data_IF_620007439714
#
_entry.id   IF_620007439714
#
_cell.length_a   1.000
_cell.length_b   1.000
_cell.length_c   1.000
_cell.angle_alpha   90.00
_cell.angle_beta   90.00
_cell.angle_gamma   90.00
#
_symmetry.space_group_name_H-M   'P 1'
#
loop_
_entity.id
_entity.type
_entity.pdbx_description
1 polymer ?
#
# COMPACT_ATOMS: atom_id res chain seq x y z
N UNK A 1 -56.30 -13.05 64.95
CA UNK A 1 -56.34 -11.75 64.17
C UNK A 1 -54.85 -11.68 63.55
N UNK A 2 -54.68 -11.26 62.21
CA UNK A 2 -53.66 -11.22 61.36
C UNK A 2 -52.53 -10.06 61.62
N UNK A 3 -51.39 -9.80 61.59
CA UNK A 3 -50.63 -8.90 60.93
C UNK A 3 -49.49 -8.97 61.65
N UNK A 4 -48.26 -9.24 61.08
CA UNK A 4 -47.68 -8.52 59.84
C UNK A 4 -46.05 -8.01 59.17
N UNK A 5 -45.39 -9.19 59.18
CA UNK A 5 -44.19 -8.52 59.16
C UNK A 5 -43.43 -8.06 58.16
N UNK A 6 -43.13 -6.31 58.00
CA UNK A 6 -42.85 -5.72 56.96
C UNK A 6 -41.35 -5.78 56.88
N UNK A 7 -41.04 -6.60 55.69
CA UNK A 7 -39.42 -6.49 55.18
C UNK A 7 -39.44 -5.67 54.20
N UNK A 8 -38.78 -4.33 54.59
CA UNK A 8 -38.48 -3.43 53.60
C UNK A 8 -37.21 -3.54 52.23
N UNK A 9 -37.62 -3.65 51.34
CA UNK A 9 -37.12 -3.69 50.29
C UNK A 9 -36.62 -2.54 49.56
N UNK A 10 -35.15 -2.58 50.24
CA UNK A 10 -33.94 -1.35 49.59
C UNK A 10 -33.82 -1.32 47.98
N UNK A 11 -34.60 -0.24 47.25
CA UNK A 11 -33.73 -0.75 46.22
C UNK A 11 -33.09 -0.07 45.95
N UNK A 12 -31.78 -0.57 45.50
CA UNK A 12 -30.29 0.13 45.16
C UNK A 12 -30.53 0.68 43.75
N UNK A 13 -30.92 1.92 43.42
CA UNK A 13 -30.81 2.26 42.24
C UNK A 13 -29.28 2.27 41.51
N UNK A 14 -28.89 0.77 40.44
CA UNK A 14 -27.91 1.15 39.92
C UNK A 14 -27.73 1.68 38.74
N UNK A 15 -27.39 3.28 39.22
CA UNK A 15 -26.88 3.96 38.13
C UNK A 15 -25.76 3.24 37.35
N UNK A 16 -25.79 3.11 36.24
CA UNK A 16 -24.65 2.84 35.55
C UNK A 16 -24.07 3.97 35.01
N UNK A 17 -22.99 4.11 35.83
CA UNK A 17 -22.15 5.63 35.10
C UNK A 17 -21.79 5.10 33.70
N UNK A 18 -21.61 5.28 33.04
CA UNK A 18 -21.30 5.46 31.17
C UNK A 18 -19.78 6.39 31.98
N UNK A 19 -18.89 5.30 32.48
CA UNK A 19 -17.60 5.34 32.22
C UNK A 19 -17.30 5.66 30.91
N UNK A 20 -16.86 7.00 30.69
CA UNK A 20 -15.99 7.66 29.10
C UNK A 20 -14.47 7.02 29.82
N UNK A 21 -13.70 5.71 28.43
CA UNK A 21 -12.42 5.10 28.48
C UNK A 21 -11.71 6.49 28.99
N UNK A 22 -11.09 6.36 29.76
CA UNK A 22 -10.33 7.25 30.51
C UNK A 22 -8.99 7.44 29.21
N UNK A 23 -8.38 8.65 28.39
CA UNK A 23 -7.59 9.24 27.84
C UNK A 23 -6.41 8.88 28.63
N UNK A 24 -5.53 7.64 27.78
CA UNK A 24 -4.19 7.49 28.39
C UNK A 24 -3.35 7.69 27.44
N UNK A 25 -3.07 8.23 26.44
CA UNK A 25 -2.25 8.87 25.71
C UNK A 25 -2.60 9.95 25.27
N UNK A 26 -1.33 10.81 24.82
CA UNK A 26 -0.98 11.84 24.70
C UNK A 26 -1.06 12.11 23.22
N UNK A 27 -1.14 11.37 22.33
CA UNK A 27 -1.43 11.00 20.95
C UNK A 27 -2.39 11.17 20.61
N UNK A 28 -2.97 12.52 19.94
CA UNK A 28 -4.66 12.98 19.36
C UNK A 28 -4.39 13.27 17.76
N UNK A 29 -5.79 12.98 17.43
CA UNK A 29 -6.49 13.72 16.26
C UNK A 29 -6.00 14.46 15.65
N UNK A 30 -5.39 15.45 16.19
CA UNK A 30 -5.21 17.29 16.05
C UNK A 30 -3.89 17.16 15.47
N UNK A 31 -2.92 16.49 16.34
CA UNK A 31 -1.31 16.42 15.86
C UNK A 31 -0.70 15.53 15.18
N UNK A 32 -1.36 13.94 15.60
CA UNK A 32 -0.53 13.01 14.65
C UNK A 32 -1.21 11.99 13.92
N UNK A 33 -2.61 12.01 14.22
CA UNK A 33 -3.33 11.09 13.57
C UNK A 33 -3.85 11.59 12.33
N UNK A 34 -4.34 13.18 12.07
CA UNK A 34 -5.01 13.80 11.01
C UNK A 34 -3.80 14.31 9.84
N UNK A 35 -2.64 14.11 10.19
CA UNK A 35 -1.26 14.35 9.48
C UNK A 35 -1.08 12.81 8.87
N UNK A 36 -0.82 11.43 9.65
CA UNK A 36 -1.38 10.37 8.62
C UNK A 36 -2.38 10.01 7.92
N UNK A 37 -3.74 10.36 7.88
CA UNK A 37 -4.65 10.11 7.45
C UNK A 37 -4.71 11.02 5.97
N UNK A 38 -3.98 11.90 6.63
CA UNK A 38 -4.30 13.62 4.83
C UNK A 38 -2.81 12.40 4.39
N UNK A 39 -1.65 12.29 4.33
CA UNK A 39 -1.05 11.24 3.82
C UNK A 39 -1.10 10.06 2.71
N UNK A 40 -1.78 8.81 3.51
CA UNK A 40 -2.17 7.57 3.41
C UNK A 40 -3.54 7.20 3.30
N UNK A 41 -4.57 8.40 3.64
CA UNK A 41 -6.03 7.71 3.49
C UNK A 41 -6.85 8.78 2.87
N UNK A 42 -6.67 9.74 2.98
CA UNK A 42 -7.77 10.87 2.28
C UNK A 42 -7.68 11.01 1.35
N UNK A 43 -7.02 10.55 0.05
CA UNK A 43 -6.86 10.41 -1.44
C UNK A 43 -8.20 9.67 -1.34
N UNK A 44 -8.62 8.29 -0.73
CA UNK A 44 -9.88 8.17 -0.76
C UNK A 44 -11.17 8.14 -0.06
N UNK A 45 -10.43 8.36 1.21
CA UNK A 45 -11.47 9.13 2.33
C UNK A 45 -12.05 10.57 2.49
N UNK A 46 -11.84 11.15 1.34
CA UNK A 46 -12.78 12.44 0.83
C UNK A 46 -13.89 12.65 0.64
N UNK A 47 -14.66 13.79 0.87
CA UNK A 47 -16.25 14.28 0.37
C UNK A 47 -16.03 14.06 -1.22
N UNK A 48 -16.65 12.97 -2.15
CA UNK A 48 -16.54 12.57 -3.30
C UNK A 48 -15.71 11.79 -4.18
N UNK A 49 -14.30 11.41 -3.10
CA UNK A 49 -13.89 10.19 -2.85
C UNK A 49 -14.05 8.92 -3.47
N UNK A 50 -13.43 7.92 -3.49
CA UNK A 50 -14.01 6.23 -3.89
C UNK A 50 -14.03 5.48 -2.35
N UNK A 51 -13.50 5.81 -1.52
CA UNK A 51 -14.63 5.30 -0.29
C UNK A 51 -15.49 6.01 0.42
N UNK A 52 -16.24 4.83 0.40
CA UNK A 52 -17.67 4.62 0.87
C UNK A 52 -18.18 5.70 2.26
N UNK A 53 -17.10 6.47 3.08
CA UNK A 53 -16.95 7.25 4.14
C UNK A 53 -15.82 8.71 4.14
N UNK A 54 -15.94 9.28 4.86
CA UNK A 54 -14.90 10.69 4.89
C UNK A 54 -14.36 9.88 6.21
N UNK A 55 -12.83 10.78 6.12
CA UNK A 55 -12.02 10.60 7.52
C UNK A 55 -11.33 12.42 7.96
N UNK A 56 -11.76 13.42 6.85
CA UNK A 56 -11.35 14.62 6.79
C UNK A 56 -11.47 15.51 8.48
N UNK A 57 -12.37 15.06 8.97
CA UNK A 57 -12.57 15.80 10.51
C UNK A 57 -12.23 14.53 11.41
N UNK A 58 -12.66 15.35 12.45
CA UNK A 58 -12.38 14.18 14.10
C UNK A 58 -13.65 13.66 13.99
N UNK A 59 -14.45 13.99 13.81
CA UNK A 59 -16.07 13.67 14.41
C UNK A 59 -16.10 12.93 12.84
N UNK A 60 -15.98 12.73 11.80
CA UNK A 60 -15.84 11.79 10.36
C UNK A 60 -15.10 10.60 11.12
N UNK A 61 -13.92 10.60 11.52
CA UNK A 61 -12.93 9.58 11.69
C UNK A 61 -13.08 8.64 13.01
N UNK A 62 -13.34 9.61 14.35
CA UNK A 62 -13.87 8.84 15.74
C UNK A 62 -14.66 7.76 15.61
N UNK A 63 -15.85 7.49 14.84
CA UNK A 63 -16.42 6.46 14.69
C UNK A 63 -15.76 5.39 14.44
N UNK A 64 -14.59 5.37 13.38
CA UNK A 64 -14.38 4.47 13.03
C UNK A 64 -13.12 4.22 13.34
N UNK A 65 -12.43 4.33 14.68
CA UNK A 65 -11.39 4.86 15.17
C UNK A 65 -11.08 3.00 15.49
N UNK A 66 -11.51 2.28 16.10
CA UNK A 66 -11.41 0.83 16.00
C UNK A 66 -11.40 0.21 14.93
N UNK A 67 -11.90 0.35 13.66
CA UNK A 67 -12.04 -0.22 12.59
C UNK A 67 -10.63 -0.15 11.66
N UNK A 68 -10.08 1.30 11.69
CA UNK A 68 -9.35 1.83 11.40
C UNK A 68 -8.04 1.12 11.83
N UNK A 69 -7.90 1.18 13.09
CA UNK A 69 -6.72 0.22 14.53
C UNK A 69 -7.11 -1.18 13.68
N UNK A 70 -8.19 -1.74 13.35
CA UNK A 70 -7.92 -3.26 12.81
C UNK A 70 -7.51 -3.35 11.62
N UNK A 71 -8.09 -2.48 10.70
CA UNK A 71 -7.75 -2.15 9.09
C UNK A 71 -6.26 -2.10 8.81
N UNK A 72 -5.76 -1.61 9.68
CA UNK A 72 -4.33 -0.69 10.11
C UNK A 72 -3.06 -1.60 10.42
N UNK A 73 -3.56 -2.83 11.10
CA UNK A 73 -2.84 -3.33 12.04
C UNK A 73 -2.80 -5.03 11.42
N UNK A 74 -4.15 -5.49 10.71
CA UNK A 74 -3.99 -6.10 9.72
C UNK A 74 -3.34 -5.97 8.33
N UNK A 75 -2.83 -4.79 7.69
CA UNK A 75 -2.24 -4.13 6.74
C UNK A 75 -3.46 -4.42 5.37
N UNK A 76 -4.51 -4.31 5.81
CA UNK A 76 -5.24 -4.02 4.78
C UNK A 76 -5.81 -2.99 4.01
N UNK A 77 -5.52 -1.88 5.10
CA UNK A 77 -5.30 -0.27 4.37
C UNK A 77 -4.43 0.54 5.19
N UNK A 78 -3.97 1.52 4.35
CA UNK A 78 -4.26 1.29 3.06
C UNK A 78 -3.79 0.01 2.24
N UNK A 79 -4.52 -0.27 0.87
CA UNK A 79 -5.15 -1.27 0.11
C UNK A 79 -3.39 -1.02 -0.60
N UNK A 80 -2.31 -1.27 -0.41
CA UNK A 80 -1.23 -1.39 -1.03
C UNK A 80 -1.02 -2.47 -0.86
N UNK A 81 -0.58 -3.49 -0.12
CA UNK A 81 -0.27 -5.10 -0.45
C UNK A 81 1.37 -5.43 -0.60
N UNK A 82 2.00 -4.40 -1.12
CA UNK A 82 3.22 -4.90 -1.32
C UNK A 82 4.08 -4.49 0.16
N UNK A 83 5.07 -5.64 0.73
CA UNK A 83 5.55 -5.33 1.98
C UNK A 83 6.81 -4.45 1.90
N UNK A 84 6.67 -3.64 2.98
CA UNK A 84 8.26 -2.52 2.57
C UNK A 84 9.54 -3.26 2.99
N UNK A 85 10.17 -2.58 2.13
CA UNK A 85 11.80 -3.42 2.53
C UNK A 85 12.23 -3.97 1.20
N UNK A 86 11.12 -4.78 0.50
CA UNK A 86 11.22 -5.94 -0.41
C UNK A 86 11.11 -5.17 -1.77
N UNK A 87 10.82 -3.99 -1.53
CA UNK A 87 11.35 -3.25 -3.06
C UNK A 87 11.29 -1.71 -2.96
N UNK A 88 11.40 -0.61 -3.59
CA UNK A 88 11.20 0.88 -3.50
C UNK A 88 10.31 1.37 -4.21
N UNK A 89 9.35 2.04 -4.28
CA UNK A 89 8.16 2.28 -4.80
C UNK A 89 7.76 3.84 -4.95
N UNK A 90 7.76 4.42 -5.79
CA UNK A 90 7.93 6.12 -6.18
C UNK A 90 6.18 6.47 -5.82
N UNK A 91 5.05 5.59 -5.59
CA UNK A 91 4.20 5.76 -5.37
C UNK A 91 3.29 5.05 -3.95
N UNK A 92 4.16 4.14 -3.07
CA UNK A 92 3.83 3.57 -2.00
C UNK A 92 2.63 4.13 -0.92
N UNK A 93 1.97 3.71 -0.71
CA UNK A 93 1.20 4.18 0.42
C UNK A 93 0.80 3.25 1.44
N UNK A 94 1.61 2.22 1.62
CA UNK A 94 1.85 1.44 2.86
C UNK A 94 2.25 2.44 3.84
N UNK A 95 1.53 1.87 5.20
CA UNK A 95 1.77 2.27 6.45
C UNK A 95 2.98 1.78 7.36
N UNK A 96 3.90 2.75 8.11
CA UNK A 96 5.32 2.68 8.10
C UNK A 96 4.73 1.45 9.35
N UNK A 97 5.74 0.90 9.95
CA UNK A 97 5.28 -0.02 11.57
C UNK A 97 5.12 1.19 12.39
N UNK A 98 5.79 2.75 12.51
CA UNK A 98 5.37 4.03 13.24
C UNK A 98 4.19 4.16 13.19
N UNK A 99 3.54 4.63 11.73
CA UNK A 99 2.75 5.69 11.65
C UNK A 99 1.34 3.91 12.35
N UNK A 100 1.55 2.92 11.90
CA UNK A 100 0.65 1.86 12.70
C UNK A 100 0.43 2.07 13.80
N UNK A 101 1.36 1.55 14.95
CA UNK A 101 1.57 2.22 16.09
C UNK A 101 1.14 3.01 16.96
N UNK A 102 1.39 4.55 15.87
CA UNK A 102 0.85 5.73 16.51
C UNK A 102 -1.02 5.70 15.90
N UNK A 103 -1.36 5.19 15.27
CA UNK A 103 -2.35 5.07 15.06
C UNK A 103 -3.44 4.16 16.28
N UNK A 104 -2.39 2.93 16.43
CA UNK A 104 -3.19 1.87 16.94
C UNK A 104 -3.05 2.35 19.06
N UNK A 105 -1.85 3.19 18.85
CA UNK A 105 -1.72 3.66 20.47
C UNK A 105 -2.78 4.90 20.71
N UNK A 106 -2.70 5.60 19.65
CA UNK A 106 -4.19 6.70 20.04
C UNK A 106 -5.72 6.28 20.12
N UNK A 107 -5.76 5.12 19.41
CA UNK A 107 -7.20 4.24 19.59
C UNK A 107 -7.45 3.57 21.11
N UNK A 108 -6.32 3.21 20.99
CA UNK A 108 -5.91 2.11 22.50
C UNK A 108 -6.22 2.84 23.78
N UNK A 109 -5.41 4.48 23.67
CA UNK A 109 -5.87 5.20 24.39
C UNK A 109 -7.06 6.14 24.33
N UNK A 110 -8.11 5.73 24.00
CA UNK A 110 -9.51 6.66 23.96
C UNK A 110 -10.03 7.30 22.78
N UNK A 111 -8.95 7.47 21.78
CA UNK A 111 -8.89 8.72 20.52
C UNK A 111 -8.79 9.75 21.03
N UNK A 112 -8.38 10.85 21.73
CA UNK A 112 -8.60 12.11 21.89
C UNK A 112 -8.27 13.28 20.75
N UNK A 113 -9.32 13.97 20.60
CA UNK A 113 -9.16 14.99 19.52
C UNK A 113 -8.17 15.54 19.95
N UNK A 114 -7.79 16.34 20.88
CA UNK A 114 -6.68 17.59 21.07
C UNK A 114 -7.33 18.54 20.83
N UNK A 115 -6.59 19.85 20.77
CA UNK A 115 -6.94 21.15 20.08
C UNK A 115 -6.82 20.89 18.39
N UNK A 116 -8.16 21.17 17.95
CA UNK A 116 -8.13 21.25 16.51
C UNK A 116 -7.74 22.40 15.71
N UNK A 117 -7.07 23.70 16.38
CA UNK A 117 -6.31 24.34 15.29
C UNK A 117 -4.78 23.68 14.89
N UNK A 118 -4.72 22.71 15.77
CA UNK A 118 -3.29 21.89 15.11
C UNK A 118 -3.86 20.94 14.10
N UNK A 119 -4.74 20.33 13.61
CA UNK A 119 -5.55 19.86 12.59
C UNK A 119 -4.60 20.07 12.02
N UNK A 120 -4.36 19.11 10.91
CA UNK A 120 -3.64 19.72 9.29
C UNK A 120 -4.69 20.33 8.64
N UNK A 121 -5.72 20.05 8.58
CA UNK A 121 -6.87 21.11 7.77
C UNK A 121 -6.77 20.08 6.22
N UNK A 122 -5.29 19.93 6.16
CA UNK A 122 -4.60 19.69 4.32
C UNK A 122 -6.46 18.29 4.04
N UNK A 123 -6.75 18.59 2.57
CA UNK A 123 -7.58 17.29 2.16
C UNK A 123 -6.49 17.61 0.44
N UNK A 124 -5.78 16.11 0.48
CA UNK A 124 -5.45 16.29 -0.79
C UNK A 124 -6.13 15.97 -1.72
N UNK A 125 -5.76 16.59 -2.97
CA UNK A 125 -6.07 15.88 -4.32
C UNK A 125 -7.27 13.93 -4.31
N UNK A 126 -8.10 13.97 -4.65
CA UNK A 126 -9.02 12.60 -4.79
C UNK A 126 -7.71 11.11 -5.57
N UNK A 127 -7.38 10.50 -5.19
CA UNK A 127 -6.86 9.29 -5.43
C UNK A 127 -7.25 8.87 -7.29
N UNK A 128 -6.64 9.13 -8.41
CA UNK A 128 -6.51 8.72 -9.13
C UNK A 128 -5.36 7.26 -9.87
N UNK A 129 -5.75 7.00 -10.47
CA UNK A 129 -4.83 5.38 -10.52
C UNK A 129 -3.99 6.20 -11.78
N UNK A 130 -2.59 6.21 -11.16
CA UNK A 130 -1.38 6.57 -11.81
C UNK A 130 -1.49 5.79 -12.81
N UNK A 131 -0.99 7.38 -14.29
CA UNK A 131 -0.51 7.03 -15.51
C UNK A 131 0.40 5.57 -15.49
N UNK A 132 0.64 4.64 -16.24
CA UNK A 132 1.71 4.33 -17.21
C UNK A 132 2.37 5.40 -17.41
N UNK A 133 4.34 5.24 -16.78
CA UNK A 133 4.71 6.29 -17.50
C UNK A 133 5.66 6.38 -19.22
N UNK A 134 5.15 7.64 -19.83
CA UNK A 134 5.70 7.22 -21.27
C UNK A 134 6.83 6.76 -21.68
N UNK A 135 6.41 6.47 -23.03
CA UNK A 135 7.45 5.36 -23.36
C UNK A 135 7.53 4.20 -22.96
N UNK A 136 6.62 3.66 -21.60
CA UNK A 136 6.96 2.49 -21.04
C UNK A 136 5.88 1.54 -21.78
N UNK A 137 6.57 0.19 -22.06
CA UNK A 137 6.00 -1.02 -22.48
C UNK A 137 5.29 -1.96 -21.35
N UNK A 138 4.41 -2.63 -21.78
CA UNK A 138 4.01 -3.80 -20.84
C UNK A 138 4.82 -5.14 -21.33
N UNK A 139 5.29 -5.50 -20.81
CA UNK A 139 6.19 -7.26 -21.17
C UNK A 139 5.84 -8.15 -20.36
N UNK A 140 5.23 -8.94 -20.69
CA UNK A 140 4.91 -10.47 -19.85
C UNK A 140 6.75 -10.65 -19.05
N UNK A 141 6.35 -11.59 -17.52
CA UNK A 141 7.07 -12.13 -16.88
C UNK A 141 7.57 -13.14 -17.96
N UNK A 142 8.93 -13.56 -18.10
CA UNK A 142 10.31 -13.78 -18.62
C UNK A 142 11.34 -13.70 -18.82
N UNK A 143 12.23 -14.41 -19.48
CA UNK A 143 13.49 -14.25 -19.80
C UNK A 143 13.87 -13.17 -20.74
N UNK A 144 14.73 -12.01 -20.48
CA UNK A 144 14.89 -11.01 -21.30
C UNK A 144 15.96 -11.50 -22.58
N UNK A 145 15.46 -11.07 -23.30
CA UNK A 145 16.69 -11.23 -24.77
C UNK A 145 17.17 -10.39 -25.23
N UNK A 146 17.36 -9.33 -24.25
CA UNK A 146 17.70 -7.81 -24.87
C UNK A 146 17.93 -7.24 -23.56
N UNK A 147 18.58 -5.71 -23.25
CA UNK A 147 18.81 -5.04 -22.23
C UNK A 147 17.17 -4.34 -21.70
N UNK A 148 16.73 -3.88 -20.95
CA UNK A 148 15.76 -3.42 -20.59
C UNK A 148 15.59 -2.71 -19.03
N UNK A 149 14.85 -1.13 -19.30
CA UNK A 149 14.96 -0.79 -18.68
C UNK A 149 13.43 -0.70 -17.69
N UNK A 150 13.68 -1.53 -16.15
CA UNK A 150 12.38 -1.78 -15.55
C UNK A 150 11.69 -0.68 -14.67
N UNK A 151 11.07 0.15 -14.78
CA UNK A 151 10.62 1.53 -14.39
C UNK A 151 9.14 0.84 -13.44
N UNK A 152 8.72 -0.38 -13.37
CA UNK A 152 7.27 -0.78 -12.73
C UNK A 152 6.77 -2.47 -12.95
N UNK A 153 6.23 -2.56 -11.97
CA UNK A 153 5.26 -3.79 -12.27
C UNK A 153 3.80 -3.52 -12.10
N UNK A 154 2.90 -4.21 -12.76
CA UNK A 154 2.02 -4.13 -13.15
C UNK A 154 1.40 -5.57 -13.07
N UNK A 155 -0.15 -5.55 -11.86
CA UNK A 155 -0.52 -7.49 -11.87
C UNK A 155 -1.65 -7.39 -12.94
N UNK A 156 -1.47 -7.47 -13.52
CA UNK A 156 -3.01 -7.65 -14.11
C UNK A 156 -3.89 -8.57 -13.84
N UNK A 157 -3.84 -9.48 -13.45
CA UNK A 157 -4.59 -10.26 -12.78
C UNK A 157 -3.73 -11.70 -11.37
N UNK A 158 -4.48 -11.26 -10.28
CA UNK A 158 -4.59 -12.06 -9.62
C UNK A 158 -5.30 -12.62 -8.61
N UNK A 159 -5.20 -13.94 -7.89
CA UNK A 159 -6.51 -14.46 -6.93
C UNK A 159 -6.44 -13.79 -5.57
N UNK A 160 -7.92 -13.32 -5.38
CA UNK A 160 -7.60 -13.06 -4.22
C UNK A 160 -7.14 -13.68 -2.93
N UNK A 161 -6.18 -13.26 -1.96
CA UNK A 161 -5.30 -13.80 -0.98
C UNK A 161 -4.08 -14.23 -1.40
N UNK A 162 -4.04 -14.08 -2.57
CA UNK A 162 -1.97 -14.76 -3.16
C UNK A 162 -1.21 -13.96 -2.04
N UNK A 163 -0.15 -14.69 -2.18
CA UNK A 163 1.45 -14.07 -1.74
C UNK A 163 2.23 -14.69 -2.94
N UNK A 164 2.72 -13.44 -3.32
CA UNK A 164 3.71 -13.98 -4.30
C UNK A 164 5.02 -12.91 -4.17
N UNK A 165 6.17 -13.66 -4.45
CA UNK A 165 7.42 -12.91 -4.31
C UNK A 165 7.73 -13.28 -5.66
N UNK A 166 8.24 -11.49 -6.64
CA UNK A 166 8.77 -11.42 -7.42
C UNK A 166 10.56 -11.04 -7.28
N UNK A 167 11.44 -11.90 -7.59
CA UNK A 167 12.92 -11.25 -8.30
C UNK A 167 13.44 -11.14 -9.64
N UNK A 168 14.10 -10.48 -9.09
CA UNK A 168 15.25 -10.24 -10.58
C UNK A 168 16.05 -11.06 -10.52
N UNK A 169 16.32 -12.27 -11.17
CA UNK A 169 17.74 -13.31 -11.42
C UNK A 169 18.39 -12.48 -12.68
N UNK A 170 19.43 -11.64 -12.73
CA UNK A 170 20.57 -11.57 -13.24
C UNK A 170 21.96 -12.76 -14.01
N UNK A 171 22.08 -12.83 -15.41
CA UNK A 171 22.75 -13.93 -15.58
C UNK A 171 24.13 -14.14 -15.11
N UNK A 172 24.94 -12.75 -14.14
CA UNK A 172 25.74 -12.36 -13.34
C UNK A 172 25.47 -13.56 -11.94
N UNK A 173 24.17 -14.27 -11.15
CA UNK A 173 23.97 -14.78 -10.54
C UNK A 173 23.16 -13.66 -9.40
N UNK A 174 23.18 -12.32 -9.75
CA UNK A 174 23.01 -11.51 -8.65
C UNK A 174 21.31 -11.96 -8.67
N UNK A 175 20.73 -11.30 -7.61
CA UNK A 175 18.87 -11.45 -7.31
C UNK A 175 18.74 -10.30 -6.52
N UNK A 176 18.04 -10.11 -7.38
CA UNK A 176 16.98 -8.37 -6.75
C UNK A 176 15.76 -8.72 -6.62
N UNK A 177 15.19 -8.19 -5.46
CA UNK A 177 13.78 -8.11 -4.96
C UNK A 177 13.39 -7.09 -5.36
N UNK A 178 12.17 -7.38 -5.90
CA UNK A 178 11.40 -6.66 -7.62
C UNK A 178 10.18 -5.88 -5.94
N UNK A 179 9.21 -7.33 -5.81
CA UNK A 179 7.94 -7.03 -5.48
C UNK A 179 8.09 -8.22 -4.32
N UNK A 180 7.37 -8.11 -3.24
CA UNK A 180 6.51 -8.83 -2.39
C UNK A 180 5.28 -8.62 -1.99
N UNK A 181 4.60 -9.28 -2.51
CA UNK A 181 2.65 -9.34 -2.17
C UNK A 181 2.35 -10.04 -1.15
N UNK A 182 1.63 -9.29 -0.07
CA UNK A 182 0.74 -10.45 1.02
C UNK A 182 -0.86 -9.93 0.57
N UNK A 183 -1.40 -11.30 0.89
CA UNK A 183 -2.30 -11.66 0.80
C UNK A 183 -3.27 -10.58 -0.03
N UNK A 184 -3.09 -10.74 -1.63
CA UNK A 184 -3.46 -9.75 -2.28
C UNK A 184 -5.34 -9.70 -2.92
N UNK A 185 -5.32 -8.02 -2.57
CA UNK A 185 -6.61 -7.71 -2.16
C UNK A 185 -7.47 -6.94 -4.00
N UNK A 186 -8.12 -7.47 -4.55
CA UNK A 186 -8.78 -6.90 -6.18
C UNK A 186 -8.37 -5.53 -6.03
N UNK A 187 -8.82 -4.81 -5.23
CA UNK A 187 -9.25 -3.03 -4.61
C UNK A 187 -8.14 -2.79 -4.84
N UNK A 188 -6.85 -3.26 -4.56
CA UNK A 188 -5.27 -2.59 -4.61
C UNK A 188 -4.58 -1.90 -5.53
N UNK A 189 -3.56 -0.96 -5.80
CA UNK A 189 -3.35 -0.39 -6.75
C UNK A 189 -2.30 -2.05 -7.53
N UNK A 190 -3.18 -1.88 -8.81
CA UNK A 190 -2.22 -2.60 -10.09
C UNK A 190 -0.63 -2.41 -10.33
N UNK A 191 0.13 -1.37 -9.60
CA UNK A 191 1.25 -0.67 -10.35
C UNK A 191 1.34 -0.31 -9.42
N UNK A 192 2.95 -0.64 -9.27
CA UNK A 192 3.93 -0.66 -8.30
C UNK A 192 5.24 0.36 -9.00
N UNK A 193 5.37 1.39 -9.12
CA UNK A 193 6.15 2.36 -9.92
C UNK A 193 7.82 2.10 -8.95
N UNK A 194 8.82 1.63 -9.81
CA UNK A 194 10.02 1.51 -8.91
C UNK A 194 10.08 3.17 -8.41
N UNK A 195 10.95 3.43 -7.24
CA UNK A 195 11.69 4.39 -7.20
C UNK A 195 12.62 4.65 -8.07
N UNK A 196 13.52 3.61 -8.38
CA UNK A 196 14.78 3.60 -9.46
C UNK A 196 14.62 2.60 -10.43
N UNK A 197 14.63 3.20 -11.21
CA UNK A 197 14.73 2.32 -12.94
C UNK A 197 15.61 0.64 -12.43
N UNK A 198 15.74 -0.23 -12.83
CA UNK A 198 16.55 -1.46 -12.91
C UNK A 198 16.53 -2.20 -14.30
N UNK A 199 18.06 -2.28 -14.41
CA UNK A 199 18.70 -2.18 -15.42
C UNK A 199 18.46 -4.40 -15.85
N UNK A 200 17.69 -4.33 -16.59
CA UNK A 200 17.60 -6.29 -16.94
C UNK A 200 18.08 -6.34 -17.99
N UNK A 201 19.11 -7.29 -18.12
CA UNK A 201 20.50 -7.53 -19.03
C UNK A 201 20.10 -8.71 -19.77
N UNK A 202 20.40 -9.07 -21.11
CA UNK A 202 20.07 -9.97 -21.95
C UNK A 202 20.75 -11.47 -21.38
N UNK A 203 19.40 -12.40 -21.24
CA UNK A 203 19.50 -13.50 -20.01
C UNK A 203 19.21 -13.28 -18.78
N UNK A 204 18.43 -12.06 -18.14
CA UNK A 204 17.82 -11.72 -16.91
C UNK A 204 16.52 -12.81 -16.80
N UNK A 205 16.01 -12.98 -15.76
CA UNK A 205 14.95 -13.78 -15.86
C UNK A 205 13.80 -13.41 -14.12
N UNK A 206 12.94 -13.16 -14.87
CA UNK A 206 11.90 -12.45 -13.33
C UNK A 206 11.44 -14.05 -13.09
N UNK A 207 11.54 -14.18 -11.64
CA UNK A 207 11.25 -15.12 -11.18
C UNK A 207 10.13 -14.95 -9.92
N UNK A 208 9.28 -15.34 -10.23
CA UNK A 208 7.54 -15.65 -9.65
C UNK A 208 7.25 -17.11 -8.84
N UNK A 209 7.63 -16.77 -7.60
CA UNK A 209 6.99 -17.57 -6.47
C UNK A 209 5.78 -17.47 -6.01
N UNK A 210 4.46 -18.07 -6.07
CA UNK A 210 3.17 -18.11 -5.55
C UNK A 210 3.39 -19.14 -4.35
N UNK A 211 3.12 -18.64 -3.29
CA UNK A 211 2.30 -19.86 -2.10
C UNK A 211 0.73 -20.45 -2.42
N UNK A 212 0.12 -19.80 -2.54
CA UNK A 212 -1.24 -19.76 -2.36
C UNK A 212 -1.84 -20.25 -3.88
N UNK A 213 -1.47 -19.41 -5.19
CA UNK A 213 -2.44 -19.72 -6.24
C UNK A 213 -1.15 -19.69 -7.48
N UNK A 214 -1.35 -20.85 -8.23
CA UNK A 214 -0.57 -20.30 -9.66
C UNK A 214 -1.02 -19.43 -10.62
N UNK A 215 -2.26 -19.05 -10.83
CA UNK A 215 -2.83 -18.57 -12.08
C UNK A 215 -2.67 -16.82 -12.16
N UNK A 216 -1.65 -16.23 -11.30
CA UNK A 216 -0.78 -15.14 -11.53
C UNK A 216 -0.48 -14.13 -12.48
N UNK A 217 -1.15 -13.58 -13.45
CA UNK A 217 -0.68 -12.71 -14.43
C UNK A 217 -0.24 -11.33 -14.13
N UNK A 218 1.57 -11.10 -14.18
CA UNK A 218 2.21 -10.31 -13.97
C UNK A 218 2.43 -9.69 -15.50
N UNK A 219 2.26 -8.33 -15.80
CA UNK A 219 3.58 -7.71 -16.63
C UNK A 219 4.11 -6.53 -15.44
N UNK A 220 5.56 -6.15 -16.79
CA UNK A 220 6.24 -5.39 -16.09
C UNK A 220 6.55 -4.27 -16.98
N UNK A 221 6.27 -3.07 -16.50
CA UNK A 221 6.60 -1.99 -17.40
C UNK A 221 7.87 -1.78 -17.60
N UNK A 222 8.53 -1.77 -18.90
CA UNK A 222 9.81 -1.78 -19.72
C UNK A 222 9.76 -0.71 -20.39
N UNK A 223 10.91 0.16 -20.43
CA UNK A 223 11.52 0.88 -21.53
C UNK A 223 12.77 -0.09 -22.12
N UNK A 224 12.00 -0.50 -23.32
CA UNK A 224 12.95 -1.49 -24.38
C UNK A 224 13.60 -0.59 -24.97
N UNK A 225 15.09 -0.18 -25.06
CA UNK A 225 16.18 -0.24 -25.63
C UNK A 225 16.77 -0.96 -26.52
N UNK A 226 15.54 -1.32 -27.87
CA UNK A 226 16.24 -2.63 -28.59
C UNK A 226 17.39 -2.02 -28.87
N UNK A 227 18.48 -2.61 -28.78
CA UNK A 227 19.80 -1.89 -29.63
C UNK A 227 19.31 -1.76 -31.00
N UNK A 228 20.17 -0.78 -31.38
CA UNK A 228 19.73 -0.80 -32.68
C UNK A 228 20.63 -1.44 -33.35
N UNK A 229 20.33 -2.78 -34.44
CA UNK A 229 21.75 -3.72 -34.76
C UNK A 229 22.76 -2.68 -35.20
N UNK A 230 24.05 -3.11 -34.90
CA UNK A 230 25.25 -2.50 -34.87
C UNK A 230 25.00 -3.09 -36.66
N UNK A 231 25.44 -1.63 -37.28
CA UNK A 231 25.70 -2.42 -38.75
C UNK A 231 26.34 -2.69 -39.30
N UNK A 232 26.31 -3.58 -39.98
CA UNK A 232 27.05 -4.24 -40.64
C UNK A 232 28.28 -4.03 -41.37
N UNK A 233 29.23 -4.26 -40.85
CA UNK A 233 30.87 -4.08 -40.99
C UNK A 233 30.61 -4.12 -42.69
N UNK A 234 30.50 -2.64 -43.63
CA UNK A 234 30.90 -2.82 -44.41
C UNK A 234 32.07 -3.67 -45.33
N UNK A 235 31.87 -4.14 -46.15
CA UNK A 235 33.07 -4.79 -46.24
C UNK A 235 33.84 -3.75 -47.70
N UNK A 236 34.79 -3.74 -47.12
CA UNK A 236 35.83 -2.66 -47.77
C UNK A 236 36.14 -3.60 -49.31
N UNK A 237 36.00 -3.00 -50.21
CA UNK A 237 36.29 -3.21 -51.21
C UNK A 237 37.80 -3.38 -51.62
N UNK A 238 38.12 -4.24 -52.19
CA UNK A 238 39.75 -4.91 -52.69
C UNK A 238 40.05 -3.82 -53.47
N UNK A 239 41.58 -3.58 -53.15
CA UNK A 239 42.06 -2.35 -54.36
C UNK A 239 42.40 -3.20 -55.58
N UNK A 240 41.76 -2.48 -56.38
CA UNK A 240 41.62 -2.94 -58.33
C UNK A 240 43.38 -2.40 -58.20
N UNK A 241 44.18 -2.79 -58.93
CA UNK A 241 45.88 -2.63 -58.72
C UNK A 241 45.40 -2.73 -60.73
N UNK A 242 46.25 -1.45 -61.20
CA UNK A 242 46.93 -1.39 -62.28
C UNK A 242 46.39 0.03 -63.02
#
# INVERSE_FOLDING_TARGET
MKSGCAIGFLLISSTRLLAHDPITTPLTWSKEISRILERRCLGCHQPGGKAPFTLTTYEDARPWAVAIREEVSNRTMPPWNAVKGFGTFRNDMALTQEEIQTITDWVNGGAPEGDPKLASGVIPHAYHPEELPRGAVETPAGTFSFTATLMGIRIAAMPKGTEAHLLLHQPDGTRTPLLWIRQFQPAAPRLYLLAEPITAQPGARIVISTAVQPNATVRFLAVVERSKAAPAHARTPAPTGE
#
